data_IF_602819101595
#
_entry.id   IF_602819101595
#
_cell.length_a   1.000
_cell.length_b   1.000
_cell.length_c   1.000
_cell.angle_alpha   90.00
_cell.angle_beta   90.00
_cell.angle_gamma   90.00
#
_symmetry.space_group_name_H-M   'P 1'
#
loop_
_entity.id
_entity.type
_entity.pdbx_description
1 polymer ?
#
# COMPACT_ATOMS: atom_id res chain seq x y z
N UNK A 1 5.47 3.44 -12.54
CA UNK A 1 5.87 2.17 -12.63
C UNK A 1 3.69 2.01 -12.04
N UNK A 2 3.52 0.61 -12.91
CA UNK A 2 2.74 0.55 -13.56
C UNK A 2 2.02 -0.51 -12.13
N UNK A 3 1.02 -0.31 -11.52
CA UNK A 3 0.35 -1.22 -10.23
C UNK A 3 -0.92 -1.87 -10.32
N UNK A 4 -1.04 -2.85 -10.72
CA UNK A 4 -2.11 -3.38 -11.04
C UNK A 4 -2.79 -4.29 -9.68
N UNK A 5 -3.78 -4.67 -9.17
CA UNK A 5 -4.58 -5.37 -8.17
C UNK A 5 -5.61 -6.03 -8.33
N UNK A 6 -5.81 -7.80 -8.53
CA UNK A 6 -6.81 -8.04 -8.89
C UNK A 6 -7.23 -8.90 -7.97
N UNK A 7 -8.39 -8.80 -7.11
CA UNK A 7 -9.15 -9.04 -5.95
C UNK A 7 -10.34 -10.14 -6.52
N UNK A 8 -10.35 -11.55 -5.89
CA UNK A 8 -10.87 -12.85 -6.24
C UNK A 8 -11.56 -12.91 -4.93
N UNK A 9 -12.58 -13.64 -5.20
CA UNK A 9 -13.56 -14.24 -3.92
C UNK A 9 -14.21 -13.19 -3.40
N UNK A 10 -14.32 -12.18 -3.65
CA UNK A 10 -15.15 -10.78 -3.37
C UNK A 10 -16.43 -11.22 -3.56
N UNK A 11 -17.77 -11.62 -2.67
CA UNK A 11 -19.46 -11.35 -2.85
C UNK A 11 -19.93 -10.40 -3.73
N UNK A 12 -19.54 -9.02 -4.06
CA UNK A 12 -19.76 -8.06 -4.74
C UNK A 12 -19.03 -6.29 -5.10
N UNK A 13 -19.28 -5.93 -5.83
CA UNK A 13 -18.09 -4.94 -6.72
C UNK A 13 -18.08 -3.99 -4.95
N UNK A 14 -16.80 -4.02 -5.00
CA UNK A 14 -16.18 -2.68 -3.95
C UNK A 14 -17.36 -1.16 -4.33
N UNK A 15 -17.80 -0.60 -3.22
CA UNK A 15 -18.01 0.18 -2.83
C UNK A 15 -17.38 1.57 -3.60
N UNK A 16 -16.22 1.37 -2.55
CA UNK A 16 -15.30 2.53 -2.89
C UNK A 16 -13.61 1.83 -2.94
N UNK A 17 -12.91 2.44 -3.48
CA UNK A 17 -11.42 1.88 -3.45
C UNK A 17 -10.26 3.76 -2.63
N UNK A 18 -9.92 3.14 -1.44
CA UNK A 18 -9.18 4.76 -1.03
C UNK A 18 -7.62 3.86 -0.88
N UNK A 19 -6.78 4.81 -1.50
CA UNK A 19 -5.47 4.70 -1.55
C UNK A 19 -4.54 5.68 -1.43
N UNK A 20 -2.94 5.31 -1.21
CA UNK A 20 -2.13 5.88 -1.47
C UNK A 20 -0.77 5.36 -1.09
N UNK A 21 0.12 6.33 -1.83
CA UNK A 21 1.75 5.87 -1.65
C UNK A 21 2.60 6.73 -0.79
N UNK A 22 2.86 5.55 -0.09
CA UNK A 22 3.89 6.15 1.38
C UNK A 22 5.58 6.78 1.13
N UNK A 23 5.36 8.15 1.32
CA UNK A 23 7.36 7.98 1.05
C UNK A 23 8.03 8.75 2.31
N UNK A 24 9.13 8.50 2.36
CA UNK A 24 9.37 8.31 4.04
C UNK A 24 11.30 9.15 3.34
N UNK A 25 11.45 10.15 4.49
CA UNK A 25 13.81 10.61 4.49
C UNK A 25 14.04 9.34 4.98
N UNK A 26 15.42 8.33 3.98
CA UNK A 26 15.56 6.94 4.22
C UNK A 26 17.21 7.16 5.19
N UNK A 27 17.87 8.78 4.90
CA UNK A 27 18.92 9.14 6.20
C UNK A 27 17.95 9.82 7.08
N UNK A 28 17.68 9.50 8.40
CA UNK A 28 17.35 10.58 9.40
C UNK A 28 18.22 11.53 9.48
N UNK A 29 19.99 11.52 9.81
CA UNK A 29 20.94 11.87 10.06
C UNK A 29 20.76 13.33 9.18
N UNK A 30 19.90 13.07 8.03
CA UNK A 30 19.59 14.72 7.32
C UNK A 30 18.77 16.03 8.21
N UNK A 31 17.97 15.50 8.94
CA UNK A 31 17.03 16.12 9.68
C UNK A 31 17.67 16.37 11.54
N UNK A 32 17.19 17.67 11.85
CA UNK A 32 17.92 18.01 13.20
C UNK A 32 17.39 17.14 14.02
N UNK A 33 17.89 17.26 15.59
CA UNK A 33 16.77 16.81 16.24
C UNK A 33 15.79 17.88 16.66
N UNK A 34 14.42 17.56 17.39
CA UNK A 34 13.35 18.84 17.21
C UNK A 34 13.94 19.05 19.14
N UNK A 35 14.11 20.42 18.90
CA UNK A 35 13.93 20.89 20.39
C UNK A 35 13.40 20.55 21.81
N UNK A 36 13.91 20.56 22.62
CA UNK A 36 13.51 20.17 24.01
C UNK A 36 13.44 18.09 24.01
N UNK A 37 12.83 18.02 22.90
CA UNK A 37 13.01 16.00 23.00
C UNK A 37 14.03 15.67 22.94
N UNK A 38 15.05 16.19 21.74
CA UNK A 38 15.97 15.44 21.28
C UNK A 38 15.67 14.44 20.52
N UNK A 39 14.64 14.49 19.97
CA UNK A 39 14.43 13.17 18.93
C UNK A 39 13.69 13.98 17.86
N UNK A 40 14.51 13.17 16.43
CA UNK A 40 14.33 13.24 15.72
C UNK A 40 12.83 13.07 14.75
N UNK A 41 12.09 13.81 14.30
CA UNK A 41 11.05 13.41 13.53
C UNK A 41 11.25 13.71 11.80
N UNK A 42 11.15 12.12 11.46
CA UNK A 42 11.89 11.97 10.00
C UNK A 42 10.17 12.74 9.39
N UNK A 43 10.73 13.05 8.03
CA UNK A 43 9.85 14.10 7.37
C UNK A 43 9.08 12.88 6.33
N UNK A 44 7.56 12.69 6.33
CA UNK A 44 6.63 11.26 5.61
C UNK A 44 6.02 12.07 5.08
N UNK A 45 5.25 11.19 3.96
CA UNK A 45 4.35 12.13 3.11
C UNK A 45 3.24 10.74 2.63
N UNK A 46 2.45 10.91 2.40
CA UNK A 46 0.82 10.33 2.32
C UNK A 46 0.30 11.00 0.78
N UNK A 47 0.51 10.41 -0.53
CA UNK A 47 -0.28 10.74 -1.64
C UNK A 47 -0.85 10.19 -1.89
N UNK A 48 -2.37 10.56 -2.06
CA UNK A 48 -3.22 9.79 -2.83
C UNK A 48 -2.66 8.78 -3.80
N UNK A 49 -2.70 8.04 -4.62
CA UNK A 49 -3.13 7.85 -5.70
C UNK A 49 -4.52 7.30 -6.26
N UNK A 50 -4.54 6.99 -7.87
CA UNK A 50 -5.95 6.97 -8.29
C UNK A 50 -5.97 5.44 -8.86
N UNK A 51 -6.48 4.46 -8.46
CA UNK A 51 -7.38 3.24 -8.36
C UNK A 51 -8.17 3.06 -9.51
N UNK A 52 -7.72 2.76 -10.95
CA UNK A 52 -8.87 2.85 -11.46
C UNK A 52 -9.30 1.53 -11.86
N UNK A 53 -10.96 1.65 -11.91
CA UNK A 53 -10.93 0.33 -12.58
C UNK A 53 -10.89 -0.02 -13.69
N UNK A 54 -9.66 -0.99 -14.06
CA UNK A 54 -10.15 -1.58 -15.36
C UNK A 54 -10.77 -3.12 -15.85
N UNK A 55 -11.26 -3.62 -15.43
CA UNK A 55 -12.16 -4.63 -15.33
C UNK A 55 -13.02 -5.06 -13.99
N UNK A 56 -14.05 -6.20 -14.02
CA UNK A 56 -14.63 -6.81 -12.99
C UNK A 56 -13.43 -7.05 -11.62
N UNK A 57 -13.86 -6.57 -10.44
CA UNK A 57 -12.14 -6.89 -9.69
C UNK A 57 -11.00 -6.63 -10.42
N UNK A 58 -10.35 -6.26 -11.33
CA UNK A 58 -9.30 -5.48 -11.56
C UNK A 58 -9.07 -3.74 -11.59
N UNK A 59 -8.04 -3.51 -10.86
CA UNK A 59 -7.97 -1.82 -10.76
C UNK A 59 -5.97 -1.88 -11.12
N UNK A 60 -6.14 -0.35 -11.46
CA UNK A 60 -5.00 -0.42 -11.76
C UNK A 60 -4.54 1.37 -11.57
N UNK A 61 -2.92 1.80 -11.12
CA UNK A 61 -2.53 2.74 -10.82
C UNK A 61 -0.83 3.16 -11.09
N UNK A 62 -0.77 4.91 -11.60
CA UNK A 62 0.66 4.95 -11.64
C UNK A 62 1.68 5.47 -10.45
N UNK A 63 2.61 4.16 -10.05
CA UNK A 63 3.46 4.25 -8.98
C UNK A 63 4.40 5.78 -9.71
N UNK A 64 4.70 6.48 -8.65
CA UNK A 64 5.69 7.27 -8.91
C UNK A 64 7.47 7.43 -7.80
N UNK A 65 8.58 6.32 -8.19
CA UNK A 65 9.04 5.68 -7.00
C UNK A 65 9.98 7.14 -6.65
N UNK A 66 10.36 7.99 -7.55
CA UNK A 66 11.28 8.93 -7.19
C UNK A 66 10.25 10.35 -6.85
N UNK A 67 9.15 10.28 -6.03
CA UNK A 67 8.31 11.47 -6.27
C UNK A 67 8.84 12.88 -5.60
N UNK A 68 9.78 12.75 -4.69
CA UNK A 68 10.25 14.16 -4.06
C UNK A 68 11.99 14.29 -4.40
N UNK A 69 12.05 15.47 -4.51
CA UNK A 69 13.79 15.65 -4.81
C UNK A 69 14.64 15.41 -3.72
N UNK A 70 15.53 15.17 -4.06
CA UNK A 70 16.58 15.25 -2.89
C UNK A 70 17.44 15.70 -2.93
N UNK A 71 17.12 16.65 -1.30
CA UNK A 71 17.66 18.19 -1.16
C UNK A 71 18.04 18.41 0.47
N UNK A 72 19.43 19.37 0.26
CA UNK A 72 19.90 19.83 1.73
C UNK A 72 18.34 20.71 2.20
N UNK A 73 17.44 19.96 2.64
CA UNK A 73 16.38 20.54 3.34
C UNK A 73 16.37 21.50 4.54
N UNK A 74 17.49 21.02 5.21
CA UNK A 74 17.55 21.27 6.86
C UNK A 74 18.87 21.77 7.43
N UNK A 75 20.04 22.01 6.30
CA UNK A 75 21.03 22.21 6.54
C UNK A 75 22.13 21.43 7.32
N UNK A 76 21.61 19.93 7.65
CA UNK A 76 22.95 18.96 8.01
C UNK A 76 23.41 18.27 6.29
N UNK A 77 22.69 17.43 5.81
CA UNK A 77 22.98 16.69 4.58
C UNK A 77 21.84 16.72 3.79
N UNK A 78 22.29 16.27 2.42
CA UNK A 78 20.91 16.10 1.60
C UNK A 78 19.83 14.99 2.38
N UNK A 79 18.78 15.12 2.35
CA UNK A 79 17.74 14.12 2.45
C UNK A 79 17.18 13.84 1.47
N UNK A 80 17.45 12.19 1.38
CA UNK A 80 17.17 11.37 0.22
C UNK A 80 15.63 10.71 1.16
N UNK A 81 15.38 10.56 -0.51
CA UNK A 81 13.89 10.44 -0.56
C UNK A 81 13.32 9.14 -0.77
N UNK A 82 12.43 8.06 -0.26
CA UNK A 82 11.86 6.70 -0.87
C UNK A 82 10.69 6.59 -0.53
N UNK A 83 9.99 5.68 -1.77
CA UNK A 83 8.50 5.18 -1.80
C UNK A 83 8.91 3.83 -0.68
N UNK A 84 8.47 3.91 0.22
CA UNK A 84 8.06 2.91 0.76
C UNK A 84 7.25 1.97 0.68
N UNK A 85 5.70 2.49 0.28
CA UNK A 85 4.91 1.24 0.02
C UNK A 85 3.75 1.89 -0.63
N UNK A 86 2.65 1.04 -0.71
CA UNK A 86 1.32 1.51 -1.58
C UNK A 86 0.54 0.78 -0.43
N UNK A 87 -0.83 1.51 -0.06
CA UNK A 87 -1.35 0.92 0.48
C UNK A 87 -3.09 0.85 -0.50
N UNK A 88 -3.99 0.18 -0.59
CA UNK A 88 -5.17 -0.03 -1.36
C UNK A 88 -6.68 -0.36 -0.15
N UNK A 89 -7.42 0.63 0.18
CA UNK A 89 -8.03 -0.05 1.00
C UNK A 89 -9.27 -0.25 0.48
N UNK A 90 -10.05 -1.54 -0.32
CA UNK A 90 -11.11 -2.09 -0.78
C UNK A 90 -12.05 -2.39 0.16
N UNK A 91 -13.54 -0.97 0.01
CA UNK A 91 -14.27 -1.20 0.96
C UNK A 91 -15.58 -2.06 0.30
N UNK A 92 -16.15 -3.17 0.89
CA UNK A 92 -17.33 -3.73 0.50
C UNK A 92 -18.55 -4.10 1.84
N UNK A 93 -19.73 -3.67 1.95
CA UNK A 93 -20.27 -2.91 3.08
C UNK A 93 -19.55 -3.01 4.39
N UNK A 94 -19.76 -3.98 5.57
CA UNK A 94 -18.68 -3.25 6.35
C UNK A 94 -17.30 -3.72 6.79
N UNK A 95 -16.77 -4.30 5.32
CA UNK A 95 -15.39 -5.65 5.51
C UNK A 95 -14.49 -4.04 4.34
N UNK A 96 -13.37 -3.94 5.44
CA UNK A 96 -12.21 -3.36 4.37
C UNK A 96 -11.10 -4.30 4.02
N UNK A 97 -10.90 -4.51 3.06
CA UNK A 97 -9.19 -5.40 3.16
C UNK A 97 -8.16 -4.45 2.23
N UNK A 98 -7.51 -4.22 3.01
CA UNK A 98 -5.74 -3.88 3.06
C UNK A 98 -4.90 -3.87 2.94
N UNK A 99 -4.66 -4.30 1.28
CA UNK A 99 -3.41 -5.17 1.31
C UNK A 99 -1.87 -3.59 1.55
N UNK A 100 -1.28 -3.60 2.15
CA UNK A 100 -0.12 -3.06 2.05
C UNK A 100 1.27 -3.86 1.71
N UNK A 101 1.63 -3.00 0.50
CA UNK A 101 2.36 -3.46 -0.63
C UNK A 101 4.11 -2.73 -0.12
N UNK A 102 4.67 -3.59 0.32
CA UNK A 102 6.10 -2.84 0.62
C UNK A 102 7.09 -2.30 -1.26
N UNK A 103 8.01 -1.23 -0.90
CA UNK A 103 8.65 -1.38 -2.05
C UNK A 103 9.41 -2.34 -2.67
N UNK A 104 10.34 -2.96 -1.45
CA UNK A 104 10.66 -4.65 -1.69
C UNK A 104 10.36 -5.16 -2.33
N UNK A 105 9.05 -5.44 -2.52
CA UNK A 105 8.08 -6.52 -2.99
C UNK A 105 7.51 -5.88 -4.22
N UNK A 106 7.23 -4.45 -4.90
CA UNK A 106 6.81 -3.91 -6.10
C UNK A 106 8.20 -4.17 -6.79
N UNK A 107 9.73 -3.77 -6.46
CA UNK A 107 10.84 -3.81 -7.62
C UNK A 107 10.92 -5.08 -7.66
N UNK A 108 10.32 -6.21 -6.83
CA UNK A 108 10.72 -7.31 -7.20
C UNK A 108 9.93 -8.39 -8.13
N UNK A 109 8.81 -7.16 -8.77
CA UNK A 109 8.12 -7.89 -9.86
C UNK A 109 7.21 -8.64 -9.87
N UNK A 110 6.97 -8.89 -8.31
CA UNK A 110 6.92 -10.62 -7.53
C UNK A 110 5.16 -10.13 -7.26
N UNK A 111 4.37 -10.68 -7.90
CA UNK A 111 2.73 -11.25 -7.19
C UNK A 111 3.30 -11.23 -5.96
N UNK A 112 1.87 -10.94 -5.27
CA UNK A 112 1.98 -10.64 -3.82
C UNK A 112 0.80 -10.72 -3.60
N UNK A 113 0.32 -11.80 -2.88
CA UNK A 113 -1.30 -12.50 -2.95
C UNK A 113 -1.52 -12.06 -0.93
N UNK A 114 -2.21 -11.52 -0.71
CA UNK A 114 -2.70 -11.47 1.01
C UNK A 114 -4.38 -11.61 1.08
N UNK A 115 -4.55 -12.65 2.03
CA UNK A 115 -5.64 -13.47 2.05
C UNK A 115 -6.84 -12.61 2.94
N UNK A 116 -7.72 -12.84 3.20
CA UNK A 116 -9.06 -11.51 4.24
C UNK A 116 -9.82 -12.88 4.31
N UNK A 117 -10.26 -12.84 5.76
CA UNK A 117 -11.78 -13.39 5.72
C UNK A 117 -12.57 -12.54 5.49
N UNK A 118 -13.82 -12.40 4.85
CA UNK A 118 -15.35 -12.32 4.81
C UNK A 118 -16.50 -12.54 5.59
N UNK A 119 -15.83 -13.52 6.61
CA UNK A 119 -16.57 -14.29 7.89
C UNK A 119 -16.25 -13.41 9.12
N UNK A 120 -14.97 -13.07 9.11
CA UNK A 120 -14.32 -12.39 10.40
C UNK A 120 -14.94 -10.86 10.69
N UNK A 121 -14.77 -10.22 9.34
CA UNK A 121 -15.29 -8.80 9.34
C UNK A 121 -16.91 -8.35 10.17
N UNK A 122 -17.82 -9.29 10.01
CA UNK A 122 -18.90 -9.47 10.65
C UNK A 122 -19.53 -9.38 12.25
N UNK A 123 -18.22 -9.64 12.97
CA UNK A 123 -18.18 -10.28 14.28
C UNK A 123 -16.96 -9.31 15.25
N UNK A 124 -16.44 -8.48 14.57
CA UNK A 124 -15.38 -7.86 15.29
C UNK A 124 -14.49 -6.58 14.85
N UNK A 125 -14.99 -5.74 15.97
CA UNK A 125 -14.59 -4.28 15.96
C UNK A 125 -12.85 -4.06 15.50
N UNK A 126 -11.95 -4.93 15.17
CA UNK A 126 -11.07 -5.01 14.89
C UNK A 126 -10.19 -4.50 13.27
N UNK A 127 -10.02 -3.79 13.27
CA UNK A 127 -9.19 -2.94 11.67
C UNK A 127 -8.13 -3.98 11.62
N UNK A 128 -8.00 -4.40 10.48
CA UNK A 128 -6.97 -5.46 9.66
C UNK A 128 -6.70 -6.99 10.20
N UNK A 129 -7.08 -7.84 9.39
CA UNK A 129 -6.81 -9.07 9.53
C UNK A 129 -6.51 -9.47 8.34
N UNK A 130 -5.21 -9.55 7.76
CA UNK A 130 -4.74 -9.87 6.59
C UNK A 130 -3.80 -10.97 7.39
N UNK A 131 -3.51 -12.07 6.42
CA UNK A 131 -2.93 -13.18 6.45
C UNK A 131 -2.33 -14.10 5.15
N UNK A 132 -1.41 -14.53 5.46
CA UNK A 132 -0.71 -15.08 4.27
C UNK A 132 -1.29 -16.32 4.01
N UNK A 133 -2.05 -16.74 4.04
CA UNK A 133 -3.15 -17.97 3.82
C UNK A 133 -4.35 -18.57 4.62
N UNK A 134 -5.31 -18.59 4.06
CA UNK A 134 -6.55 -19.07 4.06
C UNK A 134 -7.51 -19.85 5.40
N UNK A 135 -5.97 -20.47 5.56
CA UNK A 135 -5.96 -21.96 6.79
C UNK A 135 -6.01 -21.03 8.35
N UNK A 136 -5.32 -19.60 7.81
CA UNK A 136 -5.20 -19.13 9.15
C UNK A 136 -6.88 -18.18 10.04
N UNK A 137 -7.60 -18.78 9.10
CA UNK A 137 -8.97 -18.09 9.59
C UNK A 137 -9.74 -19.50 9.94
N UNK A 138 -10.48 -19.26 10.56
CA UNK A 138 -11.73 -20.05 11.35
C UNK A 138 -12.67 -20.65 10.28
N UNK A 139 -12.69 -19.97 9.01
CA UNK A 139 -13.64 -20.59 7.68
C UNK A 139 -12.63 -20.39 6.64
N UNK A 140 -11.68 -21.38 6.50
CA UNK A 140 -11.15 -20.97 5.34
C UNK A 140 -11.63 -21.24 3.99
N UNK A 141 -13.07 -21.01 3.93
CA UNK A 141 -13.98 -20.93 2.79
C UNK A 141 -14.34 -19.59 2.23
N UNK A 142 -14.23 -19.24 3.54
CA UNK A 142 -14.65 -17.65 3.29
C UNK A 142 -13.49 -16.18 3.48
N UNK A 143 -12.48 -16.60 2.40
CA UNK A 143 -11.99 -15.62 2.45
C UNK A 143 -11.74 -14.90 1.29
N UNK A 144 -11.61 -13.53 0.76
CA UNK A 144 -11.15 -13.02 -0.41
C UNK A 144 -9.84 -13.23 -0.17
N UNK A 145 -9.30 -13.23 -1.61
CA UNK A 145 -7.71 -13.00 -2.05
C UNK A 145 -7.61 -11.56 -2.84
N UNK A 146 -6.21 -10.79 -2.18
CA UNK A 146 -6.14 -10.05 -3.26
C UNK A 146 -4.87 -10.26 -3.53
N UNK A 147 -4.60 -10.14 -5.33
CA UNK A 147 -3.41 -10.44 -5.76
C UNK A 147 -3.04 -8.76 -6.65
N UNK A 148 -1.42 -8.57 -5.81
CA UNK A 148 -1.41 -7.26 -6.46
C UNK A 148 -0.31 -7.58 -7.50
N UNK A 149 0.03 -7.03 -8.71
CA UNK A 149 0.99 -7.25 -9.76
C UNK A 149 1.62 -5.85 -9.89
N UNK A 150 3.10 -6.12 -10.16
CA UNK A 150 3.58 -4.68 -10.72
C UNK A 150 3.85 -4.80 -12.31
N UNK A 151 3.44 -4.21 -13.17
CA UNK A 151 4.04 -4.01 -14.09
C UNK A 151 5.28 -3.19 -14.53
N UNK A 152 6.07 -3.44 -15.49
CA UNK A 152 7.63 -2.68 -15.64
C UNK A 152 7.26 -1.23 -16.25
N UNK A 153 7.87 -0.28 -16.01
CA UNK A 153 7.83 1.25 -16.63
C UNK A 153 7.05 1.38 -17.75
N UNK A 154 6.01 1.38 -18.23
CA UNK A 154 5.69 1.45 -19.60
C UNK A 154 6.80 3.23 -20.08
N UNK A 155 8.07 3.10 -20.52
CA UNK A 155 8.62 4.45 -21.27
C UNK A 155 7.89 4.06 -22.74
N UNK A 156 7.12 5.08 -22.11
CA UNK A 156 6.79 6.00 -24.27
C UNK A 156 7.88 6.57 -24.52
N UNK A 157 8.62 6.05 -25.52
CA UNK A 157 9.66 6.87 -26.15
C UNK A 157 9.02 8.27 -27.16
#
# INVERSE_FOLDING_TARGET
MDLNVRVEGARGPFERVDDHADYRVENPACVPLTAVTGATVVPEQHLPLNFTRIAHGDYGTDVVLDRFLDEYYFGQEVCHWALVGVVADFHLGEADFSPSIAQAGMLAGREISRYFSVGSHARTSQRRIDTDGPTAYNDPRATAQIRVQTGAVSVDR
#
